data_IF_344174463566
#
_entry.id   IF_344174463566
#
_cell.length_a   1.000
_cell.length_b   1.000
_cell.length_c   1.000
_cell.angle_alpha   90.00
_cell.angle_beta   90.00
_cell.angle_gamma   90.00
#
_symmetry.space_group_name_H-M   'P 1'
#
loop_
_entity.id
_entity.type
_entity.pdbx_description
1 polymer ?
#
# COMPACT_ATOMS: atom_id res chain seq x y z
N UNK A 1 -4.79 -7.95 1.83
CA UNK A 1 -4.34 -6.77 2.95
C UNK A 1 -5.73 -6.17 3.16
N UNK A 2 -5.95 -4.99 3.79
CA UNK A 2 -6.87 -4.41 4.68
C UNK A 2 -6.74 -3.15 5.11
N UNK A 3 -6.90 -1.93 3.83
CA UNK A 3 -6.56 -0.65 4.15
C UNK A 3 -7.31 0.35 4.63
N UNK A 4 -7.51 1.19 5.57
CA UNK A 4 -8.73 2.42 5.88
C UNK A 4 -8.61 3.17 5.41
N UNK A 5 -9.26 3.38 4.50
CA UNK A 5 -10.02 4.80 3.50
C UNK A 5 -10.15 5.94 4.59
N UNK A 6 -9.94 6.88 4.31
CA UNK A 6 -9.04 7.40 3.03
C UNK A 6 -7.72 7.73 3.87
N UNK A 7 -7.43 7.42 5.02
CA UNK A 7 -6.01 7.44 5.42
C UNK A 7 -5.14 6.89 5.11
N UNK A 8 -5.33 6.04 5.16
CA UNK A 8 -3.64 5.29 4.45
C UNK A 8 -3.47 5.31 3.10
N UNK A 9 -4.48 5.75 2.32
CA UNK A 9 -3.88 6.12 0.93
C UNK A 9 -3.29 7.46 0.83
N UNK A 10 -3.75 8.67 2.31
CA UNK A 10 -3.18 9.87 1.92
C UNK A 10 -1.53 9.48 2.49
N UNK A 11 -1.44 8.72 3.54
CA UNK A 11 -0.07 8.84 3.95
C UNK A 11 0.46 8.05 2.60
N UNK A 12 0.48 7.17 2.19
CA UNK A 12 0.81 6.89 0.68
C UNK A 12 1.11 7.97 -0.47
N UNK A 13 0.24 9.01 -0.42
CA UNK A 13 0.52 10.23 -1.30
C UNK A 13 1.78 10.55 -0.95
N UNK A 14 1.08 11.46 0.60
CA UNK A 14 2.22 12.07 1.04
C UNK A 14 3.38 11.67 1.24
N UNK A 15 4.00 10.45 1.49
CA UNK A 15 5.08 9.92 1.29
C UNK A 15 5.95 10.07 -0.21
N UNK A 16 5.02 9.88 -1.12
CA UNK A 16 5.24 9.93 -2.56
C UNK A 16 5.55 10.98 -3.09
N UNK A 17 4.79 12.50 -2.61
CA UNK A 17 4.81 14.12 -3.15
C UNK A 17 5.98 14.40 -1.79
N UNK A 18 6.06 13.76 -0.79
CA UNK A 18 6.98 15.21 0.01
C UNK A 18 8.23 13.76 0.57
N UNK A 19 8.35 12.62 -0.30
CA UNK A 19 9.70 11.80 0.38
C UNK A 19 9.20 11.45 1.54
N UNK A 20 10.47 10.95 1.77
CA UNK A 20 10.66 10.42 3.13
C UNK A 20 10.61 11.17 4.53
N UNK A 21 9.62 11.36 5.17
CA UNK A 21 8.69 11.83 6.81
C UNK A 21 8.34 10.99 8.01
N UNK A 22 8.20 11.66 8.41
CA UNK A 22 8.09 11.29 10.37
C UNK A 22 6.84 11.64 10.73
N UNK A 23 5.89 10.68 11.21
CA UNK A 23 4.83 10.61 11.56
C UNK A 23 4.21 12.06 12.25
N UNK A 24 4.79 12.77 12.66
CA UNK A 24 4.53 14.24 12.94
C UNK A 24 4.27 15.01 11.65
N UNK A 25 5.13 15.11 10.44
CA UNK A 25 4.80 15.95 8.99
C UNK A 25 3.73 14.88 8.63
N UNK A 26 3.30 14.34 8.64
CA UNK A 26 2.58 13.15 7.96
C UNK A 26 0.92 13.68 8.26
N UNK A 27 1.29 13.98 9.75
CA UNK A 27 -0.21 14.08 10.66
C UNK A 27 -0.11 15.91 9.72
N UNK A 28 0.32 16.64 9.45
CA UNK A 28 0.07 17.81 8.69
C UNK A 28 -0.14 17.91 7.18
N UNK A 29 0.53 16.64 6.22
CA UNK A 29 0.41 16.79 5.34
C UNK A 29 -0.98 15.97 4.68
N UNK A 30 -1.78 15.30 5.96
CA UNK A 30 -2.74 14.51 5.57
C UNK A 30 -3.76 14.92 6.07
N UNK A 31 -3.88 16.18 7.07
CA UNK A 31 -4.46 16.69 7.90
C UNK A 31 -5.68 15.58 8.81
N UNK A 32 -4.34 14.47 9.23
CA UNK A 32 -5.01 13.65 10.33
C UNK A 32 -4.24 13.69 11.92
N UNK A 33 -4.50 13.45 13.00
CA UNK A 33 -3.85 13.55 14.39
C UNK A 33 -2.50 12.43 14.21
N UNK A 34 -1.66 13.38 14.84
CA UNK A 34 -0.31 11.97 14.90
C UNK A 34 -0.72 10.78 15.41
N UNK A 35 -1.38 10.60 16.51
CA UNK A 35 -1.57 9.57 17.19
C UNK A 35 -1.96 8.34 15.89
N UNK A 36 -3.24 8.99 15.17
CA UNK A 36 -3.90 7.91 14.22
C UNK A 36 -2.73 7.63 12.94
N UNK A 37 -1.60 8.58 12.53
CA UNK A 37 -0.83 8.14 11.59
C UNK A 37 0.25 6.94 12.52
N UNK A 38 0.62 7.40 13.92
CA UNK A 38 1.54 6.33 14.09
C UNK A 38 1.02 5.21 14.21
N UNK A 39 -0.31 4.90 14.57
CA UNK A 39 -0.70 3.64 14.72
C UNK A 39 -1.13 3.19 13.27
N UNK A 40 -0.99 3.72 12.29
CA UNK A 40 -1.31 3.30 10.82
C UNK A 40 0.20 3.05 10.23
N UNK A 41 1.07 3.65 10.55
CA UNK A 41 2.34 3.38 10.02
C UNK A 41 3.13 2.32 10.37
N UNK A 42 3.03 1.27 11.30
CA UNK A 42 3.34 0.36 11.54
C UNK A 42 2.62 -1.32 11.02
N UNK A 43 1.35 -0.61 10.15
CA UNK A 43 0.55 -1.90 9.90
C UNK A 43 0.70 -1.82 8.19
N UNK A 44 0.92 -0.39 7.91
CA UNK A 44 1.61 -0.22 6.50
C UNK A 44 2.58 -0.59 6.45
N UNK A 45 3.67 -0.73 7.13
CA UNK A 45 5.13 -1.42 7.10
C UNK A 45 4.68 -3.04 7.12
N UNK A 46 3.92 -3.99 7.84
CA UNK A 46 3.26 -4.96 8.20
C UNK A 46 3.14 -5.30 6.42
N UNK A 47 2.20 -4.72 5.92
CA UNK A 47 2.17 -4.62 4.31
C UNK A 47 3.09 -4.60 3.61
N UNK A 48 4.50 -3.98 3.87
CA UNK A 48 5.39 -3.81 2.96
C UNK A 48 4.87 -2.82 2.22
N UNK A 49 4.49 -1.41 2.25
CA UNK A 49 3.84 -0.97 1.62
C UNK A 49 4.51 0.66 1.85
N UNK A 50 4.89 0.72 3.06
CA UNK A 50 6.03 1.49 3.33
C UNK A 50 6.92 0.65 4.11
N UNK A 51 8.45 1.27 4.46
CA UNK A 51 9.43 0.78 5.28
C UNK A 51 10.13 1.83 6.10
N UNK A 52 10.16 1.42 7.44
CA UNK A 52 10.92 2.55 8.28
C UNK A 52 12.16 2.55 7.97
N UNK A 53 13.11 3.88 7.92
CA UNK A 53 14.68 3.79 7.75
C UNK A 53 15.16 4.87 8.25
N UNK A 54 16.81 4.32 9.18
CA UNK A 54 17.36 5.83 9.40
C UNK A 54 18.89 5.28 10.48
N UNK A 55 19.61 5.46 10.65
CA UNK A 55 21.02 4.82 11.61
C UNK A 55 20.92 4.51 12.85
N UNK A 56 19.41 5.03 13.62
CA UNK A 56 18.93 4.46 14.90
C UNK A 56 17.45 3.43 15.01
N UNK A 57 17.27 2.85 15.68
CA UNK A 57 16.23 2.27 16.00
C UNK A 57 14.68 2.87 15.97
N UNK A 58 15.64 4.30 16.79
CA UNK A 58 13.77 5.61 16.87
C UNK A 58 14.02 6.16 15.73
N UNK A 59 14.35 6.72 14.97
CA UNK A 59 14.08 7.77 13.95
C UNK A 59 13.06 7.97 13.33
N UNK A 60 11.73 7.25 13.68
CA UNK A 60 10.55 7.10 12.68
C UNK A 60 10.44 7.28 11.77
N UNK A 61 11.49 7.51 10.95
CA UNK A 61 11.43 7.98 9.42
C UNK A 61 10.56 6.69 8.57
N UNK A 62 9.84 7.31 7.47
CA UNK A 62 9.27 6.39 6.64
C UNK A 62 9.86 6.42 5.10
N UNK A 63 9.69 5.77 4.38
CA UNK A 63 9.40 5.95 2.41
C UNK A 63 8.92 5.03 2.31
N UNK A 64 8.01 5.14 1.02
CA UNK A 64 7.47 4.36 0.46
C UNK A 64 7.70 3.32 -0.59
N UNK A 65 7.22 2.17 -0.63
CA UNK A 65 8.19 1.13 -1.15
C UNK A 65 7.29 1.27 -2.60
N UNK A 66 8.26 0.34 -3.56
CA UNK A 66 7.45 0.19 -5.01
C UNK A 66 6.28 -0.48 -4.89
N UNK A 67 5.79 -1.58 -3.86
CA UNK A 67 4.30 -2.07 -3.57
C UNK A 67 3.75 -0.83 -3.46
N UNK A 68 3.86 0.13 -2.38
CA UNK A 68 3.34 1.48 -1.89
C UNK A 68 2.56 2.04 -3.19
N UNK A 69 3.71 2.12 -4.02
CA UNK A 69 3.72 2.76 -5.33
C UNK A 69 2.40 2.22 -6.44
N UNK A 70 2.99 1.02 -6.41
CA UNK A 70 1.50 -0.04 -7.14
C UNK A 70 0.21 -0.09 -6.26
N UNK A 71 0.34 0.15 -4.99
CA UNK A 71 -0.90 0.63 -4.62
C UNK A 71 -1.94 2.23 -4.24
N UNK A 72 -0.94 2.96 -5.05
CA UNK A 72 -1.44 4.09 -5.61
C UNK A 72 -2.08 4.38 -6.57
N UNK A 73 -1.43 3.38 -7.36
CA UNK A 73 -1.82 3.18 -9.13
C UNK A 73 -3.21 2.42 -8.84
N UNK A 74 -2.92 1.56 -8.39
CA UNK A 74 -4.45 0.96 -8.28
C UNK A 74 -5.15 1.48 -7.14
N UNK A 75 -5.41 2.37 -6.38
CA UNK A 75 -6.03 2.75 -5.54
C UNK A 75 -7.72 2.75 -6.21
N UNK A 76 -8.45 3.31 -7.23
CA UNK A 76 -9.55 3.00 -7.56
C UNK A 76 -10.20 1.93 -7.72
N UNK A 77 -9.44 0.53 -7.69
CA UNK A 77 -9.53 -0.86 -8.15
C UNK A 77 -10.11 -1.20 -6.47
N UNK A 78 -9.01 -0.79 -5.76
CA UNK A 78 -9.29 -1.59 -3.83
C UNK A 78 -10.57 -1.72 -3.44
N UNK A 79 -11.79 -1.44 -3.84
CA UNK A 79 -13.07 -2.05 -3.74
C UNK A 79 -13.86 -2.94 -4.67
N UNK A 80 -13.44 -2.42 -5.55
CA UNK A 80 -13.90 -3.82 -6.68
C UNK A 80 -13.22 -5.21 -6.96
N UNK A 81 -11.95 -5.26 -5.95
CA UNK A 81 -11.24 -6.97 -6.21
C UNK A 81 -11.25 -7.43 -4.89
N UNK A 82 -11.63 -8.68 -5.00
CA UNK A 82 -12.08 -9.36 -4.16
C UNK A 82 -10.07 -9.30 -3.01
N UNK A 83 -9.11 -9.83 -3.74
CA UNK A 83 -7.74 -10.05 -3.54
C UNK A 83 -6.65 -8.39 -3.81
N UNK A 84 -7.04 -7.48 -3.19
CA UNK A 84 -6.18 -6.20 -4.05
C UNK A 84 -4.85 -6.34 -3.64
N UNK A 85 -4.19 -7.31 -2.72
CA UNK A 85 -2.47 -7.49 -2.40
C UNK A 85 -1.87 -8.06 -3.24
N UNK A 86 -2.97 -9.49 -4.11
CA UNK A 86 -2.35 -10.13 -5.29
C UNK A 86 -2.08 -8.84 -6.66
N UNK A 87 -3.11 -8.07 -6.80
CA UNK A 87 -3.19 -7.47 -7.53
C UNK A 87 -1.99 -6.13 -7.94
N UNK A 88 -1.67 -5.78 -6.98
CA UNK A 88 -0.55 -4.96 -6.36
C UNK A 88 1.11 -5.15 -6.68
N UNK A 89 0.95 -6.81 -6.21
CA UNK A 89 1.86 -7.38 -6.07
C UNK A 89 2.49 -7.95 -7.67
N UNK A 90 1.47 -8.67 -8.43
CA UNK A 90 2.09 -8.87 -9.73
C UNK A 90 0.68 -8.40 -10.56
N UNK A 91 0.34 -7.51 -11.10
CA UNK A 91 -0.03 -6.54 -12.18
C UNK A 91 -0.68 -7.31 -13.14
N UNK A 92 0.53 -8.14 -13.72
CA UNK A 92 0.30 -8.71 -14.69
C UNK A 92 0.11 -10.42 -14.66
N UNK A 93 -0.29 -10.85 -14.08
CA UNK A 93 -0.94 -12.50 -13.50
C UNK A 93 -2.09 -12.19 -12.51
N UNK A 94 -2.66 -11.14 -12.07
CA UNK A 94 -4.16 -10.72 -11.91
C UNK A 94 -4.98 -10.94 -13.35
N UNK A 95 -4.47 -10.63 -14.92
CA UNK A 95 -5.34 -10.93 -15.80
C UNK A 95 -4.74 -12.11 -16.36
N UNK A 96 -3.71 -12.79 -15.89
CA UNK A 96 -3.44 -14.40 -16.54
C UNK A 96 -4.32 -15.74 -16.32
N UNK A 97 -5.48 -15.37 -15.18
CA UNK A 97 -6.74 -16.58 -14.86
C UNK A 97 -7.67 -16.09 -15.30
N UNK A 98 -7.76 -16.16 -16.58
CA UNK A 98 -9.33 -16.09 -17.38
C UNK A 98 -9.00 -17.21 -18.66
N UNK A 99 -7.76 -17.87 -19.00
CA UNK A 99 -8.55 -18.36 -20.49
C UNK A 99 -8.22 -20.39 -19.72
N UNK A 100 -8.92 -20.88 -20.46
CA UNK A 100 -9.45 -22.46 -19.69
C UNK A 100 -8.85 -22.98 -20.25
N UNK A 101 -9.00 -24.31 -19.21
CA UNK A 101 -8.69 -25.85 -19.98
C UNK A 101 -10.00 -26.73 -19.49
N UNK A 102 -11.12 -25.81 -19.76
CA UNK A 102 -12.33 -26.58 -20.35
C UNK A 102 -12.15 -28.05 -20.91
N UNK A 103 -12.00 -29.13 -20.30
CA UNK A 103 -12.46 -30.80 -20.77
C UNK A 103 -12.59 -31.09 -21.71
N UNK A 104 -11.09 -31.53 -21.91
CA UNK A 104 -10.16 -32.34 -23.34
C UNK A 104 -11.00 -33.74 -23.30
N UNK A 105 -12.08 -34.16 -23.57
CA UNK A 105 -12.71 -35.46 -23.04
C UNK A 105 -13.15 -35.80 -25.30
N UNK A 106 -12.66 -36.33 -25.94
CA UNK A 106 -12.58 -37.54 -27.14
C UNK A 106 -11.32 -37.86 -27.40
N UNK A 107 -10.65 -38.78 -28.22
CA UNK A 107 -11.90 -40.19 -27.87
C UNK A 107 -10.93 -41.60 -27.74
#
# INVERSE_FOLDING_TARGET
MRLRQPTDFRILEALEEHGRNVASNLATHTEKSRKNINTRLPVLEDYGLVRKIGPADRSGLYEITSLGKSALVYRDQYDAVDDFESLIRDPNGAFARSDGDEDGETN
#
